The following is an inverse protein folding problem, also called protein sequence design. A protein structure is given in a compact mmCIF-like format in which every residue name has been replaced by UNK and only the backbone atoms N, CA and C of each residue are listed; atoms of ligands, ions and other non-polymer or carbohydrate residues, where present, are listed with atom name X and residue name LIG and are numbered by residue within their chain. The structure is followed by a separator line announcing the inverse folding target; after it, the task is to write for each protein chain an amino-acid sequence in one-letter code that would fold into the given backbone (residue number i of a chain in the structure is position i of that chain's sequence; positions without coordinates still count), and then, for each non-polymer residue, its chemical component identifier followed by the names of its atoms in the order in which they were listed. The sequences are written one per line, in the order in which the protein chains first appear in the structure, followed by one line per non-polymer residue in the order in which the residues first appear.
data_IF_247763471298
#
_entry.id   IF_247763471298
#
_cell.length_a   1.000
_cell.length_b   1.000
_cell.length_c   1.000
_cell.angle_alpha   90.00
_cell.angle_beta   90.00
_cell.angle_gamma   90.00
#
_symmetry.space_group_name_H-M   'P 1'
#
loop_
_entity.id
_entity.type
_entity.pdbx_description
1 polymer ?
#
# COMPACT_ATOMS: atom_id res chain seq x y z
N UNK A 1 -6.55 2.84 -23.72
CA UNK A 1 -7.28 3.81 -23.90
C UNK A 1 -8.34 4.52 -23.07
N UNK A 2 -8.94 5.63 -23.08
CA UNK A 2 -9.70 6.17 -21.74
C UNK A 2 -10.90 5.15 -21.43
N UNK A 3 -10.98 4.38 -22.11
CA UNK A 3 -12.59 3.52 -21.53
C UNK A 3 -11.54 2.08 -20.72
N UNK A 4 -10.61 1.86 -21.10
CA UNK A 4 -9.61 0.66 -20.38
C UNK A 4 -9.22 1.14 -19.46
N UNK A 5 -8.69 2.19 -19.22
CA UNK A 5 -8.07 2.89 -17.85
C UNK A 5 -9.46 3.45 -16.77
N UNK A 6 -10.54 4.05 -17.36
CA UNK A 6 -11.65 4.17 -16.76
C UNK A 6 -12.03 2.17 -15.98
N UNK A 7 -12.16 1.63 -16.73
CA UNK A 7 -12.71 0.46 -16.07
C UNK A 7 -11.67 -0.44 -15.10
N UNK A 8 -10.55 -0.15 -15.55
CA UNK A 8 -9.33 -0.54 -14.57
C UNK A 8 -9.02 0.37 -12.97
N UNK A 9 -9.37 1.36 -13.18
CA UNK A 9 -10.08 2.45 -12.10
C UNK A 9 -10.95 2.40 -11.85
N UNK A 10 -12.22 1.93 -12.11
CA UNK A 10 -12.88 1.21 -11.39
C UNK A 10 -13.20 0.35 -10.05
N UNK A 11 -12.09 -0.77 -10.92
CA UNK A 11 -11.74 -2.02 -9.64
C UNK A 11 -10.77 -1.44 -8.80
N UNK A 12 -9.43 -0.68 -9.20
CA UNK A 12 -8.62 -0.18 -8.13
C UNK A 12 -9.15 0.76 -7.01
N UNK A 13 -10.21 1.63 -7.31
CA UNK A 13 -10.40 2.49 -6.20
C UNK A 13 -11.20 2.05 -5.30
N UNK A 14 -12.00 0.62 -5.84
CA UNK A 14 -12.70 -0.14 -4.88
C UNK A 14 -11.58 -0.70 -3.88
N UNK A 15 -10.48 -1.85 -4.71
CA UNK A 15 -9.27 -2.40 -3.92
C UNK A 15 -8.72 -1.20 -2.86
N UNK A 16 -8.99 0.19 -3.56
CA UNK A 16 -8.04 0.84 -2.55
C UNK A 16 -8.78 1.17 -1.33
N UNK A 17 -9.92 1.62 -1.62
CA UNK A 17 -10.99 1.66 -0.45
C UNK A 17 -11.21 0.54 0.76
N UNK A 18 -10.61 -0.67 -0.03
CA UNK A 18 -10.66 -1.76 1.28
C UNK A 18 -9.40 -1.76 1.95
N UNK A 19 -8.11 -1.80 1.16
CA UNK A 19 -7.21 -0.85 1.75
C UNK A 19 -6.52 -0.03 2.58
N UNK A 20 -7.49 1.39 2.85
CA UNK A 20 -7.54 1.96 3.53
C UNK A 20 -8.62 1.67 5.05
N UNK A 21 -9.81 1.07 4.80
CA UNK A 21 -10.65 0.34 5.37
C UNK A 21 -10.27 -0.33 6.58
N UNK A 22 -9.24 -1.35 6.42
CA UNK A 22 -8.43 -1.96 7.03
C UNK A 22 -8.01 -1.68 8.33
N UNK A 23 -7.02 -0.08 7.91
CA UNK A 23 -6.23 0.58 9.53
C UNK A 23 -7.97 0.94 10.27
N UNK A 24 -8.94 0.91 9.82
CA UNK A 24 -10.19 1.20 11.14
C UNK A 24 -10.20 0.29 12.18
N UNK A 25 -9.93 -1.02 11.91
CA UNK A 25 -9.58 -2.55 12.68
C UNK A 25 -8.78 -2.44 13.68
N UNK A 26 -8.95 -2.01 14.88
CA UNK A 26 -8.34 -1.78 16.00
C UNK A 26 -8.08 -3.34 17.09
N UNK A 27 -9.69 -4.21 16.88
CA UNK A 27 -9.39 -4.88 17.35
C UNK A 27 -9.61 -6.76 16.28
N UNK A 28 -8.83 -7.46 15.93
CA UNK A 28 -9.56 -8.26 14.51
C UNK A 28 -11.18 -8.91 14.88
N UNK A 29 -11.27 -9.28 16.04
CA UNK A 29 -12.19 -10.33 16.83
C UNK A 29 -13.93 -9.11 16.63
N UNK A 30 -13.60 -7.57 16.34
CA UNK A 30 -14.62 -6.78 16.37
C UNK A 30 -14.70 -6.90 14.67
N UNK A 31 -16.49 -6.30 13.91
CA UNK A 31 -16.63 -5.63 13.00
C UNK A 31 -15.50 -4.49 12.74
N UNK A 32 -15.33 -4.28 11.57
CA UNK A 32 -14.35 -3.55 11.52
C UNK A 32 -15.30 -1.99 10.72
N UNK A 33 -15.41 -0.88 11.51
CA UNK A 33 -15.92 0.29 11.41
C UNK A 33 -16.09 0.53 10.00
N UNK A 34 -17.15 1.44 9.09
CA UNK A 34 -17.21 2.10 7.63
C UNK A 34 -16.80 1.32 6.71
N UNK A 35 -16.98 -0.02 6.52
CA UNK A 35 -16.77 -1.09 5.55
C UNK A 35 -17.87 -0.09 3.84
N UNK A 36 -16.73 -0.14 3.17
CA UNK A 36 -17.34 0.57 2.03
C UNK A 36 -18.42 0.23 1.67
N UNK A 37 -19.13 0.51 0.69
CA UNK A 37 -20.11 0.45 -0.19
C UNK A 37 -20.41 -0.88 -0.77
N UNK A 38 -21.29 -1.62 -1.11
CA UNK A 38 -21.39 -3.23 -1.74
C UNK A 38 -20.06 -4.24 -1.15
N UNK A 39 -19.28 -3.91 0.28
CA UNK A 39 -18.68 -4.38 0.35
C UNK A 39 -18.94 -5.30 1.98
N UNK A 40 -18.74 -6.37 2.29
CA UNK A 40 -19.27 -7.41 3.55
C UNK A 40 -17.56 -7.38 4.35
N UNK A 41 -17.46 -6.98 5.26
CA UNK A 41 -16.30 -7.79 5.93
C UNK A 41 -16.46 -9.62 6.12
N UNK A 42 -16.13 -10.51 5.76
CA UNK A 42 -16.19 -11.70 6.63
C UNK A 42 -15.04 -12.31 7.32
N UNK A 43 -14.19 -11.66 7.51
CA UNK A 43 -13.36 -11.82 9.19
C UNK A 43 -13.04 -12.79 10.00
N UNK A 44 -14.51 -11.92 10.38
CA UNK A 44 -15.62 -12.94 11.75
C UNK A 44 -16.25 -14.29 11.05
N UNK A 45 -16.60 -14.53 10.08
CA UNK A 45 -17.22 -15.40 9.12
C UNK A 45 -16.39 -16.70 9.15
N UNK A 46 -16.32 -18.02 10.06
CA UNK A 46 -15.61 -19.01 10.31
C UNK A 46 -16.41 -19.56 8.66
N UNK A 47 -17.50 -19.71 8.18
CA UNK A 47 -18.15 -20.72 7.76
C UNK A 47 -17.95 -19.75 6.07
N UNK A 48 -18.25 -18.39 6.09
CA UNK A 48 -17.86 -17.79 4.59
C UNK A 48 -16.41 -17.49 4.40
N UNK A 49 -14.89 -17.85 5.54
CA UNK A 49 -13.78 -17.80 4.87
C UNK A 49 -13.23 -19.64 4.47
N UNK A 50 -13.96 -20.41 5.15
CA UNK A 50 -13.81 -21.72 5.00
C UNK A 50 -14.25 -22.01 3.48
N UNK A 51 -14.82 -21.09 2.40
CA UNK A 51 -15.40 -21.58 1.11
C UNK A 51 -13.97 -20.95 0.45
N UNK A 52 -12.93 -20.24 0.58
CA UNK A 52 -12.05 -19.57 0.04
C UNK A 52 -10.53 -20.04 0.72
N UNK A 53 -10.82 -21.35 1.41
CA UNK A 53 -9.98 -22.01 2.08
C UNK A 53 -8.96 -21.19 3.38
N UNK A 54 -9.88 -20.23 3.97
CA UNK A 54 -9.13 -19.62 5.15
C UNK A 54 -9.75 -19.74 6.86
N UNK A 55 -9.12 -19.41 7.18
CA UNK A 55 -9.77 -19.33 8.71
C UNK A 55 -9.54 -18.16 9.47
N UNK A 56 -10.22 -17.61 10.42
CA UNK A 56 -10.05 -16.36 11.08
C UNK A 56 -8.67 -16.40 12.01
N UNK A 57 -8.30 -17.43 12.43
CA UNK A 57 -7.08 -17.49 13.57
C UNK A 57 -5.84 -17.07 12.49
N UNK A 58 -6.20 -17.38 10.73
CA UNK A 58 -4.56 -16.43 10.37
C UNK A 58 -4.80 -15.43 9.91
N UNK A 59 -5.88 -14.33 10.05
CA UNK A 59 -5.36 -13.29 9.89
C UNK A 59 -4.74 -12.30 10.52
N UNK A 60 -4.69 -12.44 11.53
CA UNK A 60 -3.75 -11.80 12.61
C UNK A 60 -3.19 -12.65 13.53
N UNK A 61 -1.85 -11.96 13.97
CA UNK A 61 -1.11 -12.33 15.20
C UNK A 61 -1.32 -12.44 16.61
N UNK A 62 -2.30 -11.71 16.99
CA UNK A 62 -2.54 -11.28 18.06
C UNK A 62 -4.05 -10.48 18.54
N UNK A 63 -4.61 -11.16 19.23
CA UNK A 63 -6.05 -10.25 20.14
C UNK A 63 -6.33 -8.71 20.04
N UNK A 64 -5.31 -8.45 20.91
CA UNK A 64 -4.91 -6.69 21.01
C UNK A 64 -4.39 -5.96 20.19
N UNK A 65 -4.12 -4.96 19.36
CA UNK A 65 -3.09 -3.96 18.62
C UNK A 65 -2.53 -4.77 17.49
N UNK A 66 -2.82 -5.94 16.61
CA UNK A 66 -2.43 -6.62 16.11
C UNK A 66 -0.98 -6.17 15.34
N UNK A 67 -0.17 -6.53 15.07
CA UNK A 67 1.30 -6.15 14.35
C UNK A 67 1.02 -6.84 12.74
N UNK A 68 0.84 -7.93 12.59
CA UNK A 68 0.48 -8.64 11.49
C UNK A 68 -1.31 -8.38 11.52
N UNK A 69 -2.09 -8.01 10.54
CA UNK A 69 -3.51 -8.10 10.23
C UNK A 69 -3.96 -7.78 8.58
N UNK A 70 -4.36 -8.83 8.68
CA UNK A 70 -5.32 -8.92 7.46
C UNK A 70 -6.99 -9.20 7.73
N UNK A 71 -7.53 -8.85 6.41
CA UNK A 71 -9.33 -8.53 6.59
C UNK A 71 -9.75 -9.57 4.98
N UNK A 72 -10.32 -10.14 5.16
CA UNK A 72 -11.40 -10.12 4.33
C UNK A 72 -13.47 -9.81 3.75
N UNK A 73 -12.66 -9.22 2.54
CA UNK A 73 -14.09 -8.16 1.77
C UNK A 73 -14.56 -9.10 1.22
N UNK A 74 -15.97 -9.17 1.25
CA UNK A 74 -16.68 -10.07 0.02
C UNK A 74 -17.67 -8.99 -0.34
N UNK A 75 -17.24 -9.06 -1.54
CA UNK A 75 -18.38 -8.05 -2.66
C UNK A 75 -19.75 -8.76 -2.40
N UNK A 76 -20.63 -7.49 -2.60
CA UNK A 76 -22.29 -7.53 -3.19
C UNK A 76 -22.74 -7.44 -4.21
N UNK A 77 -22.88 -8.91 -4.95
CA UNK A 77 -23.78 -9.44 -5.96
C UNK A 77 -24.43 -7.97 -6.83
N UNK A 78 -25.31 -7.62 -5.65
CA UNK A 78 -26.38 -6.52 -5.92
C UNK A 78 -25.53 -4.83 -6.55
N UNK A 79 -24.41 -5.25 -6.27
CA UNK A 79 -24.11 -3.53 -6.30
C UNK A 79 -22.98 -4.09 -7.57
N UNK A 80 -21.88 -4.96 -7.11
CA UNK A 80 -21.05 -5.58 -8.13
C UNK A 80 -20.92 -6.30 -9.72
N UNK A 81 -22.39 -6.95 -9.48
CA UNK A 81 -22.50 -8.23 -10.38
C UNK A 81 -21.53 -9.19 -9.50
N UNK A 82 -21.07 -9.55 -11.11
CA UNK A 82 -20.19 -10.22 -11.09
C UNK A 82 -18.58 -9.83 -11.23
N UNK A 83 -17.99 -8.35 -11.28
CA UNK A 83 -17.02 -7.90 -11.33
C UNK A 83 -15.89 -7.51 -10.51
N UNK A 84 -16.58 -8.19 -9.50
CA UNK A 84 -15.56 -8.05 -8.01
C UNK A 84 -15.07 -9.76 -7.68
N UNK A 85 -14.49 -9.99 -7.37
CA UNK A 85 -14.20 -11.01 -6.16
C UNK A 85 -14.30 -10.64 -4.73
N UNK A 86 -14.24 -11.85 -4.11
CA UNK A 86 -13.51 -12.15 -2.16
C UNK A 86 -12.45 -11.38 -2.69
N UNK A 87 -12.14 -10.23 -1.67
CA UNK A 87 -10.33 -9.57 -1.82
C UNK A 87 -9.93 -9.60 -0.32
N UNK A 88 -8.64 -10.47 0.04
CA UNK A 88 -7.64 -10.74 1.12
C UNK A 88 -6.91 -9.14 1.44
N UNK A 89 -6.67 -8.69 2.36
CA UNK A 89 -6.67 -7.19 2.04
C UNK A 89 -5.44 -7.08 3.53
N UNK A 90 -4.06 -7.02 2.77
CA UNK A 90 -3.28 -6.72 4.22
C UNK A 90 -3.12 -5.55 4.51
N UNK A 91 -2.85 -5.33 6.06
CA UNK A 91 -2.95 -3.99 6.23
C UNK A 91 -1.07 -3.17 6.75
N UNK A 92 -0.45 -2.24 5.98
CA UNK A 92 0.31 -1.90 6.08
C UNK A 92 0.76 -1.16 7.70
N UNK A 93 1.96 -0.52 8.15
CA UNK A 93 2.14 0.16 9.01
C UNK A 93 1.85 1.36 9.48
N UNK A 94 0.67 1.23 10.80
CA UNK A 94 -0.23 2.30 11.40
C UNK A 94 1.32 3.54 11.11
N UNK A 95 0.57 4.38 10.62
CA UNK A 95 1.13 5.69 10.72
C UNK A 95 0.82 6.06 12.24
N UNK A 96 1.84 7.17 12.63
CA UNK A 96 1.87 8.04 14.03
C UNK A 96 0.86 8.90 13.89
N UNK A 97 -0.13 9.06 14.71
CA UNK A 97 -1.31 10.08 14.89
C UNK A 97 -0.66 11.05 14.95
N UNK A 98 -1.14 11.74 14.01
CA UNK A 98 -0.58 13.85 14.05
C UNK A 98 -1.79 14.06 14.79
N UNK A 99 -1.85 14.78 15.64
CA UNK A 99 -2.96 15.20 16.37
C UNK A 99 -3.42 16.58 14.95
N UNK A 100 -4.61 16.23 14.82
CA UNK A 100 -5.10 17.34 14.28
C UNK A 100 -4.86 18.68 13.81
N UNK A 101 -4.91 18.98 12.54
CA UNK A 101 -4.74 19.54 11.66
C UNK A 101 -3.47 20.64 11.54
N UNK A 102 -3.33 21.96 10.14
CA UNK A 102 -2.18 22.20 9.78
C UNK A 102 -1.83 23.47 11.22
N UNK A 103 -2.53 24.27 12.12
CA UNK A 103 -2.45 24.47 12.91
C UNK A 103 -1.59 24.30 14.11
N UNK A 104 -1.90 22.76 14.54
CA UNK A 104 -1.07 22.11 15.37
C UNK A 104 -0.13 22.02 15.34
N UNK A 105 0.33 21.09 14.12
CA UNK A 105 1.75 21.22 13.50
C UNK A 105 3.04 22.66 13.12
N UNK A 106 2.65 22.97 12.90
CA UNK A 106 2.96 25.00 13.32
C UNK A 106 3.61 25.48 14.03
N UNK A 107 2.63 25.56 15.34
CA UNK A 107 2.68 25.73 16.80
C UNK A 107 3.81 24.90 17.36
N UNK A 108 3.70 23.32 16.53
CA UNK A 108 4.95 22.53 17.85
C UNK A 108 6.11 22.55 17.29
N UNK A 109 6.47 23.35 15.63
CA UNK A 109 7.34 23.34 15.08
C UNK A 109 8.00 24.89 15.54
N UNK A 110 7.12 25.89 15.86
CA UNK A 110 7.37 26.66 16.46
C UNK A 110 8.28 26.82 18.01
N UNK A 111 7.99 25.68 18.81
CA UNK A 111 7.91 25.35 20.13
C UNK A 111 9.61 24.38 19.84
N UNK A 112 10.11 24.48 19.04
CA UNK A 112 11.37 23.53 18.96
C UNK A 112 10.75 21.61 19.44
N UNK A 113 9.78 21.81 18.71
CA UNK A 113 9.15 20.60 19.10
C UNK A 113 9.10 19.35 17.75
N UNK A 114 10.39 18.56 17.61
CA UNK A 114 10.83 18.23 16.34
C UNK A 114 10.12 16.54 16.25
N UNK A 115 9.41 16.19 16.97
CA UNK A 115 8.82 14.86 17.23
C UNK A 115 7.62 14.34 15.74
N UNK A 116 7.24 14.91 14.97
CA UNK A 116 7.23 14.80 13.78
C UNK A 116 8.06 14.29 12.69
N UNK A 117 9.34 14.56 12.84
CA UNK A 117 10.40 13.65 12.10
C UNK A 117 10.78 12.90 12.83
N UNK A 118 10.92 12.41 14.22
CA UNK A 118 11.18 10.88 14.71
C UNK A 118 10.41 10.27 14.60
N UNK A 119 8.72 10.16 14.24
CA UNK A 119 7.58 9.68 14.19
C UNK A 119 7.59 9.56 12.92
N UNK A 120 7.97 9.95 11.43
CA UNK A 120 8.13 9.70 10.51
C UNK A 120 9.41 8.78 10.27
N UNK A 121 10.22 8.45 11.09
CA UNK A 121 11.56 7.87 10.93
C UNK A 121 10.86 6.87 11.61
N UNK A 122 10.78 6.81 12.41
CA UNK A 122 10.19 5.39 13.15
C UNK A 122 8.94 4.29 12.52
N UNK A 123 8.06 5.34 11.33
CA UNK A 123 6.91 4.96 10.99
C UNK A 123 7.94 4.11 9.78
N UNK A 124 8.82 4.89 8.99
CA UNK A 124 9.43 4.54 7.95
C UNK A 124 10.45 3.22 8.41
N UNK A 125 11.06 2.97 10.02
CA UNK A 125 12.00 2.22 9.66
C UNK A 125 11.06 0.87 10.46
N UNK A 126 10.05 1.21 11.31
CA UNK A 126 9.10 0.31 11.13
C UNK A 126 8.65 -0.80 10.21
N UNK A 127 8.16 0.28 8.94
CA UNK A 127 7.92 0.03 7.76
C UNK A 127 9.33 -0.98 6.84
N UNK A 128 10.61 -0.41 7.05
CA UNK A 128 11.38 -1.21 6.69
C UNK A 128 11.81 -2.11 7.22
N UNK A 129 11.90 -2.27 8.40
CA UNK A 129 11.72 -4.00 9.76
C UNK A 129 10.74 -4.52 8.66
N UNK A 130 10.06 -4.26 8.07
CA UNK A 130 8.47 -5.03 7.85
C UNK A 130 8.66 -5.59 6.70
N UNK A 131 9.35 -4.83 5.94
CA UNK A 131 9.91 -5.18 4.40
C UNK A 131 11.22 -5.85 3.91
N UNK A 132 12.00 -6.32 5.38
CA UNK A 132 13.26 -7.01 4.86
C UNK A 132 12.70 -8.25 4.79
N UNK A 133 13.49 -9.24 4.31
CA UNK A 133 13.14 -10.63 3.69
C UNK A 133 13.16 -11.42 4.38
N UNK A 134 13.06 -11.52 6.21
CA UNK A 134 12.56 -12.06 7.35
C UNK A 134 11.82 -11.90 7.78
N UNK A 135 11.13 -11.29 7.57
CA UNK A 135 9.82 -10.34 8.74
C UNK A 135 8.64 -11.85 8.93
N UNK A 136 7.98 -11.73 9.91
CA UNK A 136 7.00 -12.85 10.17
C UNK A 136 5.52 -12.42 9.01
N UNK A 137 5.72 -11.03 8.82
CA UNK A 137 4.58 -10.66 7.72
C UNK A 137 4.34 -11.12 6.91
N UNK A 138 5.90 -11.22 6.08
CA UNK A 138 5.98 -12.01 5.05
C UNK A 138 5.46 -13.07 4.76
N UNK A 139 5.78 -13.56 5.99
CA UNK A 139 5.55 -15.28 6.08
C UNK A 139 3.94 -15.47 6.39
N UNK A 140 3.23 -14.76 6.98
CA UNK A 140 2.13 -15.14 7.30
C UNK A 140 1.15 -14.12 5.86
N UNK A 141 1.51 -13.88 5.02
CA UNK A 141 0.56 -12.91 3.49
C UNK A 141 0.50 -14.76 2.74
N UNK A 142 2.58 -14.85 2.87
CA UNK A 142 2.54 -16.35 1.83
C UNK A 142 1.93 -17.59 2.73
N UNK A 143 1.49 -17.69 3.75
CA UNK A 143 0.75 -18.71 4.32
C UNK A 143 -0.47 -18.86 4.05
N UNK A 144 -1.44 -17.34 4.32
CA UNK A 144 -2.48 -17.09 3.05
C UNK A 144 -2.74 -17.54 2.20
N UNK A 145 -1.60 -17.33 1.29
CA UNK A 145 -1.31 -17.24 -0.10
C UNK A 145 -1.65 -18.66 -0.59
N UNK A 146 -0.94 -19.58 0.11
CA UNK A 146 -1.09 -20.82 0.02
C UNK A 146 -2.33 -21.51 0.02
N UNK A 147 -3.27 -21.28 0.92
CA UNK A 147 -4.54 -21.82 1.32
C UNK A 147 -5.37 -21.33 -0.16
N UNK A 148 -5.22 -19.77 -0.57
CA UNK A 148 -6.11 -19.69 -1.75
C UNK A 148 -6.08 -19.71 -3.19
N UNK A 149 -4.39 -20.19 -3.11
CA UNK A 149 -3.84 -20.74 -4.34
C UNK A 149 -5.01 -21.47 -5.10
N UNK A 150 -6.16 -21.96 -4.78
CA UNK A 150 -6.76 -23.52 -5.29
C UNK A 150 -8.02 -22.75 -5.16
N UNK A 151 -8.35 -21.81 -4.48
CA UNK A 151 -9.72 -21.18 -4.80
C UNK A 151 -9.64 -20.15 -6.06
N UNK A 152 -10.80 -20.31 -6.63
CA UNK A 152 -11.37 -19.71 -7.89
C UNK A 152 -12.11 -18.14 -7.12
N UNK A 153 -11.41 -16.98 -8.22
CA UNK A 153 -11.58 -15.33 -7.79
C UNK A 153 -11.82 -15.25 -6.15
N UNK A 154 -10.32 -15.05 -6.38
CA UNK A 154 -9.52 -14.31 -5.19
C UNK A 154 -8.92 -13.13 -5.34
N UNK A 155 -9.28 -12.23 -4.79
CA UNK A 155 -8.29 -10.92 -4.92
C UNK A 155 -7.37 -10.94 -3.98
N UNK A 156 -6.10 -9.64 -4.42
CA UNK A 156 -5.45 -9.32 -3.06
C UNK A 156 -5.20 -7.91 -3.02
N UNK A 157 -5.00 -7.53 -1.97
CA UNK A 157 -5.36 -5.59 -2.31
C UNK A 157 -4.30 -5.52 -0.74
N UNK A 158 -3.17 -4.26 -0.74
CA UNK A 158 -2.57 -3.96 -0.12
C UNK A 158 -2.06 -2.16 0.22
N UNK A 159 -1.75 -1.41 0.97
CA UNK A 159 -1.22 -0.35 0.63
C UNK A 159 0.16 -0.30 1.35
N UNK A 160 0.85 0.58 1.29
CA UNK A 160 2.26 0.51 1.70
C UNK A 160 2.75 -0.29 2.42
N UNK A 161 3.47 -0.90 3.33
CA UNK A 161 3.98 -2.49 3.82
C UNK A 161 2.64 -3.62 3.74
N UNK A 162 1.89 -3.13 3.33
CA UNK A 162 0.56 -3.98 2.67
C UNK A 162 0.94 -4.27 1.80
N UNK A 163 0.82 -3.29 0.61
CA UNK A 163 1.29 -3.56 -0.30
C UNK A 163 2.17 -4.46 -0.99
N UNK A 164 3.47 -4.67 -0.10
CA UNK A 164 4.50 -5.54 -0.53
C UNK A 164 4.10 -6.92 -0.08
N UNK A 165 3.46 -6.66 1.00
CA UNK A 165 2.57 -8.32 1.44
C UNK A 165 1.71 -9.20 0.48
N UNK A 166 0.87 -7.81 -0.18
CA UNK A 166 0.01 -8.51 -0.73
C UNK A 166 0.61 -8.62 -2.41
N UNK A 167 1.98 -8.37 -2.77
CA UNK A 167 2.68 -8.48 -3.92
C UNK A 167 3.60 -10.29 -3.35
N UNK A 168 3.94 -9.74 -2.61
CA UNK A 168 4.43 -11.45 -2.30
C UNK A 168 3.08 -12.79 -1.76
N UNK A 169 2.18 -12.26 -1.61
CA UNK A 169 0.97 -13.40 -1.46
C UNK A 169 0.38 -13.49 -3.16
N UNK A 170 0.14 -12.57 -4.25
CA UNK A 170 0.10 -12.68 -5.81
C UNK A 170 0.52 -13.44 -6.41
N UNK A 171 2.65 -13.34 -5.79
CA UNK A 171 3.41 -14.09 -6.30
C UNK A 171 3.39 -15.66 -6.16
N UNK A 172 3.05 -15.76 -5.13
CA UNK A 172 3.12 -17.23 -4.16
C UNK A 172 1.49 -18.01 -4.52
N UNK A 173 0.76 -17.38 -4.87
CA UNK A 173 -0.45 -17.98 -4.85
C UNK A 173 -0.86 -17.81 -6.57
N UNK A 174 -0.48 -17.14 -7.21
CA UNK A 174 -0.98 -16.53 -8.60
C UNK A 174 -2.00 -15.96 -8.94
N UNK A 175 -2.95 -15.33 -7.67
CA UNK A 175 -3.80 -14.55 -7.70
C UNK A 175 -3.55 -13.25 -7.84
N UNK A 176 -4.52 -12.15 -8.92
CA UNK A 176 -4.74 -10.61 -8.77
C UNK A 176 -4.27 -10.23 -7.45
N UNK A 177 -3.59 -8.90 -7.94
CA UNK A 177 -3.30 -8.45 -6.52
C UNK A 177 -3.90 -6.89 -7.04
N UNK A 178 -3.75 -5.62 -6.59
CA UNK A 178 -3.85 -4.14 -6.33
C UNK A 178 -3.11 -3.81 -5.02
N UNK A 179 -1.75 -3.08 -5.34
CA UNK A 179 -1.18 -2.45 -4.44
C UNK A 179 -1.00 -0.67 -4.97
N UNK A 180 -0.75 -0.15 -3.72
CA UNK A 180 -1.49 1.01 -3.12
C UNK A 180 0.05 1.76 -2.39
N UNK A 181 0.97 2.46 -2.92
CA UNK A 181 2.05 2.95 -2.85
C UNK A 181 3.27 2.08 -1.70
N UNK A 182 3.14 0.87 -2.80
CA UNK A 182 3.80 -0.32 -1.98
C UNK A 182 5.04 -0.10 -1.58
N UNK A 183 5.39 -0.92 -0.70
CA UNK A 183 6.72 -1.00 -0.11
C UNK A 183 7.37 -2.40 -1.09
N UNK A 184 8.42 -1.99 -1.78
CA UNK A 184 9.10 -2.90 -2.53
C UNK A 184 9.69 -4.75 -2.16
N UNK A 185 9.24 -5.48 -3.01
CA UNK A 185 9.58 -6.99 -2.88
C UNK A 185 10.89 -7.51 -3.30
N UNK A 186 11.84 -7.91 -2.79
CA UNK A 186 12.65 -8.70 -2.85
C UNK A 186 12.90 -9.92 -3.39
N UNK A 187 13.31 -9.73 -4.77
CA UNK A 187 13.56 -11.18 -5.75
C UNK A 187 13.50 -12.25 -4.75
N UNK A 188 13.89 -12.34 -3.71
CA UNK A 188 14.50 -13.50 -3.15
C UNK A 188 13.42 -13.69 -1.95
N UNK A 189 12.32 -13.22 -1.80
CA UNK A 189 11.23 -13.24 -0.87
C UNK A 189 10.55 -14.20 -0.91
N UNK A 190 10.06 -14.35 -1.77
CA UNK A 190 8.74 -15.62 -2.02
C UNK A 190 9.42 -17.25 -1.92
N UNK A 191 10.75 -17.33 -2.55
CA UNK A 191 11.73 -18.60 -2.30
C UNK A 191 11.51 -19.14 -1.51
N UNK A 192 12.41 -17.84 -0.42
CA UNK A 192 12.80 -18.30 1.04
C UNK A 192 11.60 -18.64 1.51
N UNK A 193 10.38 -18.58 1.81
CA UNK A 193 9.32 -19.50 2.35
C UNK A 193 8.93 -20.47 1.89
N UNK A 194 9.65 -21.65 0.99
CA UNK A 194 9.90 -22.62 0.55
C UNK A 194 8.33 -23.04 -0.53
N UNK A 195 7.86 -21.46 -0.88
CA UNK A 195 6.84 -21.56 -1.66
C UNK A 195 7.76 -21.40 -3.17
N UNK A 196 7.30 -22.22 -4.05
CA UNK A 196 7.22 -21.95 -5.37
C UNK A 196 5.91 -20.40 -6.13
N UNK A 197 7.43 -19.60 -6.50
CA UNK A 197 6.38 -18.49 -7.31
C UNK A 197 6.06 -19.33 -8.22
N UNK A 198 4.19 -19.09 -8.48
CA UNK A 198 3.28 -19.68 -9.45
C UNK A 198 3.02 -18.24 -9.95
N UNK A 199 2.91 -17.33 -8.99
CA UNK A 199 2.99 -15.84 -9.73
C UNK A 199 3.27 -14.78 -10.99
N UNK A 200 3.36 -14.12 -11.40
CA UNK A 200 3.86 -13.43 -11.90
C UNK A 200 3.91 -12.23 -11.37
N UNK A 201 4.80 -11.46 -12.11
CA UNK A 201 4.52 -9.48 -11.62
C UNK A 201 3.60 -8.39 -12.45
N UNK A 202 2.90 -9.36 -13.79
CA UNK A 202 2.25 -9.48 -14.53
C UNK A 202 0.68 -9.33 -13.84
N UNK A 203 0.48 -10.33 -12.84
CA UNK A 203 -0.43 -10.00 -11.72
C UNK A 203 -0.88 -8.91 -10.95
N UNK A 204 0.08 -8.04 -10.91
CA UNK A 204 0.34 -7.01 -9.88
C UNK A 204 -0.56 -5.85 -10.51
N UNK A 205 -1.33 -5.11 -10.07
CA UNK A 205 -1.68 -3.73 -10.31
C UNK A 205 -0.74 -2.44 -9.37
N UNK A 206 -0.14 -1.77 -9.68
CA UNK A 206 1.13 -1.43 -8.74
C UNK A 206 0.30 0.33 -9.00
N UNK A 207 -0.34 0.87 -8.27
CA UNK A 207 -0.81 2.24 -8.37
C UNK A 207 0.03 3.14 -7.14
N UNK A 208 0.54 4.24 -7.48
CA UNK A 208 1.85 4.47 -6.90
C UNK A 208 1.37 6.57 -6.71
N UNK A 209 1.35 7.26 -5.89
CA UNK A 209 1.52 8.71 -5.59
C UNK A 209 2.95 9.47 -6.38
N UNK A 210 2.94 10.63 -7.43
CA UNK A 210 4.48 10.74 -7.92
C UNK A 210 4.91 11.55 -6.71
N UNK A 211 6.19 11.13 -6.14
CA UNK A 211 7.06 11.88 -5.16
C UNK A 211 6.58 11.14 -4.01
N UNK A 212 5.87 10.29 -3.52
CA UNK A 212 5.65 9.82 -2.41
C UNK A 212 7.13 8.97 -1.73
N UNK A 213 6.49 9.02 -0.47
CA UNK A 213 7.44 8.80 0.17
C UNK A 213 8.59 7.83 0.27
N UNK A 214 7.81 6.64 -0.31
CA UNK A 214 8.22 5.28 -0.34
C UNK A 214 9.18 4.99 -2.02
N UNK A 215 8.58 5.25 -2.43
CA UNK A 215 8.96 5.45 -4.08
C UNK A 215 10.05 6.46 -4.05
N UNK A 216 9.82 7.68 -3.38
CA UNK A 216 10.79 8.54 -3.44
C UNK A 216 12.19 7.16 -3.02
N UNK A 217 11.89 6.95 -2.02
CA UNK A 217 12.86 5.98 -0.94
C UNK A 217 13.66 4.36 -1.88
N UNK A 218 12.54 4.11 -3.10
CA UNK A 218 12.82 2.77 -3.87
C UNK A 218 13.48 3.67 -4.92
N UNK A 219 13.33 4.63 -5.72
CA UNK A 219 13.29 4.94 -7.09
C UNK A 219 14.71 6.38 -6.76
N UNK A 220 15.51 6.29 -7.43
CA UNK A 220 16.56 7.01 -8.09
C UNK A 220 15.88 7.98 -9.28
N UNK A 221 15.63 9.06 -9.06
CA UNK A 221 15.78 10.10 -10.26
C UNK A 221 16.06 11.10 -9.78
N UNK A 222 17.14 11.76 -10.50
CA UNK A 222 18.35 12.40 -10.32
C UNK A 222 18.05 14.07 -10.24
N UNK A 223 17.00 14.71 -10.64
CA UNK A 223 16.51 16.01 -10.64
C UNK A 223 15.75 16.08 -9.42
N UNK A 224 14.82 15.18 -9.25
CA UNK A 224 14.09 15.56 -7.91
C UNK A 224 14.09 15.00 -6.55
N UNK A 225 15.56 14.18 -6.55
CA UNK A 225 16.28 13.75 -5.58
C UNK A 225 17.18 14.92 -5.21
N UNK A 226 17.56 15.55 -6.24
CA UNK A 226 18.65 16.71 -5.88
C UNK A 226 18.01 17.66 -5.37
N UNK A 227 16.78 18.49 -5.60
CA UNK A 227 15.89 18.94 -5.04
C UNK A 227 15.68 19.01 -4.04
N UNK A 228 14.81 17.73 -4.04
CA UNK A 228 14.41 17.41 -2.65
C UNK A 228 14.96 17.26 -1.52
N UNK A 229 16.37 16.86 -1.64
CA UNK A 229 17.64 16.66 -0.54
C UNK A 229 18.43 17.93 -0.26
N UNK A 230 18.08 18.94 -1.49
CA UNK A 230 18.63 20.35 -1.01
C UNK A 230 17.90 21.38 -0.57
N UNK A 231 16.39 21.03 -0.47
CA UNK A 231 15.53 21.84 0.18
C UNK A 231 14.75 21.00 1.55
N UNK A 232 15.12 19.85 1.75
CA UNK A 232 15.38 19.35 3.07
C UNK A 232 16.86 19.64 4.08
N UNK A 233 17.94 20.13 3.44
CA UNK A 233 19.21 20.66 4.07
C UNK A 233 19.34 22.30 4.68
N UNK A 234 19.52 23.09 5.32
CA UNK A 234 19.61 23.77 5.98
C UNK A 234 20.43 24.71 4.97
N UNK A 235 20.31 25.73 4.87
CA UNK A 235 21.02 26.91 3.85
C UNK A 235 22.65 26.43 3.30
N UNK A 236 23.16 26.27 4.92
CA UNK A 236 24.94 26.23 5.07
C UNK A 236 25.18 25.11 4.54
N UNK A 237 24.17 24.28 3.72
CA UNK A 237 24.51 22.53 3.19
C UNK A 237 24.09 22.55 2.09
N UNK A 238 23.47 23.75 1.32
CA UNK A 238 22.81 23.61 0.54
C UNK A 238 23.64 23.39 -0.85
N UNK A 239 25.06 23.89 -0.66
CA UNK A 239 25.76 23.72 -1.47
C UNK A 239 26.34 22.48 -2.29
N UNK A 240 26.93 22.32 -3.54
CA UNK A 240 27.09 21.31 -4.20
C UNK A 240 27.88 20.08 -3.91
N UNK A 241 28.67 20.34 -2.55
CA UNK A 241 29.22 19.26 -2.13
C UNK A 241 28.24 18.85 -0.98
N UNK A 242 27.53 19.55 -0.06
CA UNK A 242 26.64 19.21 0.96
C UNK A 242 25.18 18.27 0.49
N UNK A 243 25.04 18.40 -0.42
CA UNK A 243 23.91 17.66 -1.38
C UNK A 243 24.78 16.18 -2.04
N UNK A 244 26.04 16.08 -2.03
CA UNK A 244 26.44 14.96 -2.92
C UNK A 244 26.55 13.99 -1.75
N UNK A 245 26.65 14.23 -0.44
CA UNK A 245 26.58 12.93 0.42
C UNK A 245 25.68 12.84 0.72
N UNK A 246 24.43 13.07 1.15
CA UNK A 246 23.24 12.29 1.04
C UNK A 246 22.73 12.12 -0.41
N UNK A 247 22.85 12.40 -1.28
CA UNK A 247 22.34 12.11 -2.63
C UNK A 247 23.05 10.86 -3.08
N UNK A 248 24.47 10.31 -2.81
CA UNK A 248 25.19 9.28 -2.80
C UNK A 248 24.48 8.14 -1.71
N UNK A 249 24.29 8.31 -0.17
CA UNK A 249 24.01 7.78 0.53
C UNK A 249 22.36 6.89 -0.18
N UNK A 250 21.35 7.99 -0.59
CA UNK A 250 20.25 7.31 -1.37
C UNK A 250 20.48 6.53 -2.43
N UNK A 251 22.05 6.32 -3.33
CA UNK A 251 21.82 5.68 -4.29
C UNK A 251 22.49 4.39 -3.44
N UNK A 252 22.69 4.61 -2.71
CA UNK A 252 23.26 3.48 -1.52
C UNK A 252 21.85 2.55 -0.83
N UNK A 253 21.20 2.90 -0.72
CA UNK A 253 19.56 3.05 -0.15
C UNK A 253 18.96 2.68 -1.14
N UNK A 254 18.42 2.42 -1.99
CA UNK A 254 18.06 1.84 -2.99
C UNK A 254 18.46 0.98 -4.05
N UNK A 255 19.96 1.19 -3.84
CA UNK A 255 20.34 -0.28 -4.37
C UNK A 255 20.27 -1.45 -3.02
N UNK A 256 19.61 -1.00 -2.22
CA UNK A 256 19.33 -2.01 -1.34
C UNK A 256 17.57 -2.40 -0.90
N UNK A 257 17.15 -1.52 -1.27
CA UNK A 257 15.20 -1.22 -1.54
C UNK A 257 14.79 -1.83 -2.89
N UNK A 258 14.62 -2.90 -2.73
CA UNK A 258 13.58 -2.99 -4.10
C UNK A 258 12.63 -2.06 -4.52
N UNK A 259 12.80 -2.23 -6.10
CA UNK A 259 11.42 -1.67 -6.52
C UNK A 259 9.81 -2.60 -6.00
N UNK A 260 8.42 -1.75 -5.87
CA UNK A 260 7.30 -2.25 -5.80
C UNK A 260 6.81 -2.95 -7.05
N UNK A 261 6.91 -4.47 -6.66
CA UNK A 261 6.60 -5.23 -8.06
C UNK A 261 4.72 -5.64 -8.40
N UNK A 262 4.76 -4.94 -9.56
CA UNK A 262 4.09 -5.30 -10.57
C UNK A 262 4.16 -4.41 -11.76
N UNK A 263 3.14 -3.93 -12.28
CA UNK A 263 2.77 -3.46 -13.45
C UNK A 263 2.57 -1.93 -12.97
N UNK A 264 3.50 -0.21 -13.32
CA UNK A 264 3.37 0.61 -12.27
C UNK A 264 2.24 1.30 -12.94
N UNK A 265 1.49 2.05 -12.25
CA UNK A 265 0.38 3.28 -12.46
C UNK A 265 0.72 4.44 -11.70
N UNK A 266 1.55 5.15 -11.93
CA UNK A 266 1.75 6.72 -11.59
C UNK A 266 0.97 7.43 -11.75
N UNK A 267 -0.04 8.14 -10.44
CA UNK A 267 -0.71 9.20 -10.44
C UNK A 267 -0.09 10.60 -9.85
N UNK A 268 0.13 11.42 -11.23
CA UNK A 268 0.44 12.65 -11.36
C UNK A 268 -0.69 13.56 -9.76
N UNK A 269 -0.42 14.54 -9.15
CA UNK A 269 -0.93 15.45 -8.45
C UNK A 269 -1.11 15.53 -6.99
N UNK A 270 -0.56 14.63 -6.49
CA UNK A 270 -0.29 14.67 -4.69
C UNK A 270 -0.18 15.95 -4.59
N UNK A 271 -0.18 16.46 -3.33
CA UNK A 271 -0.37 17.25 -2.86
C UNK A 271 0.04 17.07 -0.58
N UNK A 272 0.96 18.00 -0.89
CA UNK A 272 1.65 18.38 0.43
C UNK A 272 3.01 17.24 0.85
N UNK A 273 3.17 17.18 1.68
CA UNK A 273 4.25 16.65 2.10
C UNK A 273 4.32 15.17 1.61
N UNK A 274 5.64 14.12 1.47
CA UNK A 274 6.01 13.20 0.87
C UNK A 274 4.90 12.02 1.74
N UNK A 275 4.81 11.85 3.18
CA UNK A 275 3.71 11.44 4.26
C UNK A 275 2.34 11.60 3.53
N UNK A 276 1.97 12.72 3.21
CA UNK A 276 0.60 13.26 2.63
C UNK A 276 0.18 12.43 1.62
N UNK A 277 1.55 12.45 0.69
CA UNK A 277 1.48 11.93 -0.79
C UNK A 277 1.03 10.46 -0.69
N UNK A 278 1.74 10.22 0.37
CA UNK A 278 1.83 8.05 0.77
C UNK A 278 0.22 7.81 1.46
N UNK A 279 0.03 8.39 2.00
CA UNK A 279 -1.59 8.46 2.20
C UNK A 279 -2.56 7.78 0.94
N UNK A 280 -3.21 6.33 1.52
CA UNK A 280 -4.11 6.00 0.91
C UNK A 280 -5.22 6.74 0.13
N UNK A 281 -5.57 8.02 1.02
CA UNK A 281 -6.66 8.65 0.83
C UNK A 281 -5.81 9.52 -0.53
N UNK A 282 -5.13 10.37 -0.64
CA UNK A 282 -4.57 11.14 -1.50
C UNK A 282 -4.53 9.84 -2.96
N UNK A 283 -4.09 8.78 -3.22
CA UNK A 283 -4.31 7.88 -3.71
C UNK A 283 -5.48 7.42 -4.40
N UNK A 284 -6.53 6.88 -3.51
CA UNK A 284 -8.34 7.26 -3.80
C UNK A 284 -8.45 8.43 -4.47
N UNK A 285 -8.48 9.47 -4.03
CA UNK A 285 -8.52 10.86 -4.59
C UNK A 285 -7.95 10.94 -6.02
N UNK A 286 -6.42 10.49 -6.56
CA UNK A 286 -6.22 10.73 -7.68
C UNK A 286 -6.42 9.53 -8.63
N UNK A 287 -6.90 8.91 -8.10
CA UNK A 287 -7.63 7.60 -8.92
C UNK A 287 -9.15 7.53 -9.47
N UNK A 288 -9.81 8.79 -8.96
CA UNK A 288 -11.32 9.14 -8.79
C UNK A 288 -11.24 10.35 -9.84
N UNK A 289 -10.13 11.13 -9.74
CA UNK A 289 -9.98 12.48 -10.56
C UNK A 289 -9.56 11.83 -12.24
N UNK A 290 -8.80 10.86 -12.12
CA UNK A 290 -8.72 10.04 -13.26
C UNK A 290 -9.92 9.59 -14.32
N UNK A 291 -10.60 8.96 -13.28
CA UNK A 291 -11.79 8.17 -13.65
C UNK A 291 -13.29 9.54 -14.15
N UNK A 292 -12.80 10.74 -13.59
CA UNK A 292 -13.90 11.67 -14.13
C UNK A 292 -12.90 12.46 -15.45
N UNK A 293 -11.98 12.41 -15.44
CA UNK A 293 -11.17 12.95 -16.86
C UNK A 293 -11.24 12.03 -17.78
N UNK A 294 -11.53 10.57 -17.82
CA UNK A 294 -11.74 9.21 -18.66
C UNK A 294 -12.93 9.76 -19.16
N UNK A 295 -14.58 9.93 -17.79
CA UNK A 295 -15.67 10.02 -18.32
C UNK A 295 -15.91 11.20 -18.79
N UNK A 296 -15.15 12.42 -18.84
CA UNK A 296 -15.21 13.62 -20.03
C UNK A 296 -14.89 13.77 -21.23
N UNK A 297 -13.35 12.69 -21.38
CA UNK A 297 -12.63 12.52 -22.60
C UNK A 297 -13.57 11.59 -23.57
N UNK A 298 -14.36 10.11 -22.73
CA UNK A 298 -15.42 9.57 -23.71
C UNK A 298 -16.32 10.35 -24.05
N UNK A 299 -17.23 10.92 -22.73
CA UNK A 299 -18.11 11.37 -23.48
C UNK A 299 -18.14 13.29 -24.49
N UNK A 300 -17.40 13.91 -24.37
CA UNK A 300 -16.56 14.67 -25.28
C UNK A 300 -16.02 14.13 -26.87
N UNK A 301 -15.94 12.82 -27.14
CA UNK A 301 -15.97 11.89 -28.43
C UNK A 301 -17.31 11.24 -29.00
N UNK A 302 -18.69 11.56 -28.43
CA UNK A 302 -19.64 11.20 -28.68
C UNK A 302 -20.51 12.87 -29.06
#
# INVERSE_FOLDING_TARGET
MASERLAANNVAVEKAKLAENIYKTTNPLKETPGVPEGWKDISNDNAALSKIGLNRNMLFDRYESPDFLARVYQPDNTVFGKEMNPTVVFRGSRAPEFPEGIGSAAKKVLRGDLSGIKNVNDWINNGAQGMGANSDYYKQAVKIALQVKNSSGVDISGHSLGGGMASAASMTSGKPAWTFNAAGLHHGTVGKYGAEMIGSTKNIQAYRVEGELLTTLQEVNNESDYELIRNALPDALQKPWGVALPFTLKEWSSLAVPDAAGIPHTLAGGTGTLLDKHGIDQTIKLIEDQKDEDVATIRGRI
#
